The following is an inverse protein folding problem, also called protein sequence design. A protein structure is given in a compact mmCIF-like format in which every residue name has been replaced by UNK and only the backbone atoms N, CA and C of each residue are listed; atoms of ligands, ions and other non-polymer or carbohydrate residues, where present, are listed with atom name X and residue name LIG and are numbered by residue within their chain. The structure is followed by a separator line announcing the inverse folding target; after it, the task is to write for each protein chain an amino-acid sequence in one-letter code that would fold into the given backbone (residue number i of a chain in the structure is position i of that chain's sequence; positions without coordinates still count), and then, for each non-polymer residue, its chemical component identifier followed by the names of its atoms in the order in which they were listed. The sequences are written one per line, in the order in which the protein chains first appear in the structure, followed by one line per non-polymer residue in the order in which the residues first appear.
data_IF_299175146471
#
_entry.id   IF_299175146471
#
_cell.length_a   1.000
_cell.length_b   1.000
_cell.length_c   1.000
_cell.angle_alpha   90.00
_cell.angle_beta   90.00
_cell.angle_gamma   90.00
#
_symmetry.space_group_name_H-M   'P 1'
#
loop_
_entity.id
_entity.type
_entity.pdbx_description
1 polymer ?
#
# COMPACT_ATOMS: atom_id res chain seq x y z
N UNK A 1 2.68 -23.87 7.08
CA UNK A 1 2.41 -22.66 6.06
C UNK A 1 3.61 -23.05 4.54
N UNK A 2 2.61 -22.18 3.60
CA UNK A 2 3.76 -23.21 2.34
C UNK A 2 4.63 -21.80 2.14
N UNK A 3 5.73 -21.87 2.01
CA UNK A 3 6.87 -20.84 1.78
C UNK A 3 6.65 -19.57 0.14
N UNK A 4 5.91 -19.02 0.48
CA UNK A 4 5.82 -17.73 -0.88
C UNK A 4 3.84 -18.12 -0.83
N UNK A 5 3.45 -17.31 -0.41
CA UNK A 5 1.87 -16.74 -1.39
C UNK A 5 1.49 -15.46 -0.78
N UNK A 6 2.05 -14.66 -2.12
CA UNK A 6 1.71 -13.28 -2.18
C UNK A 6 -0.05 -12.95 -1.79
N UNK A 7 -0.43 -14.02 -1.81
CA UNK A 7 -2.27 -13.99 -1.47
C UNK A 7 -2.07 -14.08 -0.05
N UNK A 8 -1.19 -14.28 1.10
CA UNK A 8 -1.57 -14.69 2.60
C UNK A 8 -1.30 -13.24 3.15
N UNK A 9 -0.79 -11.81 2.26
CA UNK A 9 -1.02 -10.32 3.17
C UNK A 9 -2.08 -10.03 1.79
N UNK A 10 -3.34 -9.47 2.88
CA UNK A 10 -3.96 -8.82 1.67
C UNK A 10 -3.55 -7.26 2.25
N UNK A 11 -3.08 -7.49 3.00
CA UNK A 11 -2.34 -5.38 3.08
C UNK A 11 -1.18 -5.75 2.78
N UNK A 12 -0.32 -7.07 1.97
CA UNK A 12 0.50 -6.50 0.79
C UNK A 12 0.44 -5.86 -0.40
N UNK A 13 -1.48 -6.65 -0.58
CA UNK A 13 -1.89 -6.48 -2.05
C UNK A 13 -3.01 -5.39 -2.24
N UNK A 14 -3.09 -5.20 -1.34
CA UNK A 14 -4.06 -3.57 -1.26
C UNK A 14 -2.89 -2.74 -0.91
N UNK A 15 -2.12 -2.21 0.42
CA UNK A 15 -1.41 -1.23 0.33
C UNK A 15 -0.44 -0.65 -0.62
N UNK A 16 0.47 -2.15 -0.90
CA UNK A 16 1.50 -2.06 -2.00
C UNK A 16 0.92 -1.34 -3.15
N UNK A 17 0.01 -2.40 -3.68
CA UNK A 17 -0.51 -2.35 -5.19
C UNK A 17 -1.22 -0.86 -5.45
N UNK A 18 -1.71 -0.33 -4.28
CA UNK A 18 -2.75 1.53 -4.22
C UNK A 18 -1.27 2.16 -4.59
N UNK A 19 -0.45 2.07 -3.65
CA UNK A 19 0.82 2.90 -3.57
C UNK A 19 1.79 2.79 -4.86
N UNK A 20 2.12 1.34 -5.30
CA UNK A 20 2.42 1.75 -6.87
C UNK A 20 2.02 2.35 -7.71
N UNK A 21 0.17 2.28 -7.65
CA UNK A 21 -0.52 2.84 -8.85
C UNK A 21 -0.14 4.72 -8.71
N UNK A 22 0.35 5.24 -7.48
CA UNK A 22 0.77 6.12 -6.89
C UNK A 22 1.96 7.23 -7.53
N UNK A 23 2.95 5.70 -7.39
CA UNK A 23 4.27 5.70 -8.17
C UNK A 23 4.57 5.81 -9.05
N UNK A 24 3.71 4.93 -10.06
CA UNK A 24 4.50 4.43 -11.30
C UNK A 24 3.82 6.30 -12.16
N UNK A 25 5.16 6.43 -12.94
CA UNK A 25 5.27 7.33 -13.76
C UNK A 25 5.83 8.58 -13.31
N UNK A 26 6.19 8.82 -11.80
CA UNK A 26 6.57 9.75 -10.88
C UNK A 26 8.04 9.64 -10.97
N UNK A 27 8.90 10.76 -11.20
CA UNK A 27 10.35 10.91 -11.11
C UNK A 27 10.41 11.46 -9.76
N UNK A 28 11.65 11.15 -8.99
CA UNK A 28 11.68 11.79 -7.43
C UNK A 28 13.00 12.11 -7.29
N UNK A 29 13.79 13.17 -7.12
CA UNK A 29 15.02 13.97 -7.11
C UNK A 29 15.77 12.99 -6.06
N UNK A 30 14.90 13.21 -5.16
CA UNK A 30 15.96 12.67 -3.75
C UNK A 30 14.90 11.51 -2.76
N UNK A 31 15.61 11.26 -2.00
CA UNK A 31 14.77 10.06 -0.91
C UNK A 31 13.70 11.14 -0.02
N UNK A 32 14.14 12.27 0.24
CA UNK A 32 13.22 12.99 1.41
C UNK A 32 11.96 13.00 0.37
N UNK A 33 12.22 13.28 -1.06
CA UNK A 33 11.12 13.81 -2.21
C UNK A 33 10.28 12.33 -1.77
N UNK A 34 10.77 11.13 -1.84
CA UNK A 34 10.27 9.89 -1.75
C UNK A 34 9.03 9.76 -0.42
N UNK A 35 10.34 9.68 0.64
CA UNK A 35 9.59 10.10 1.98
C UNK A 35 8.52 10.56 2.32
N UNK A 36 8.41 12.07 2.00
CA UNK A 36 7.88 13.20 2.14
C UNK A 36 6.24 12.71 1.38
N UNK A 37 6.38 12.20 -0.07
CA UNK A 37 5.37 11.74 -1.05
C UNK A 37 4.33 10.55 -0.20
N UNK A 38 5.23 9.86 0.01
CA UNK A 38 4.71 8.43 0.39
C UNK A 38 4.03 8.49 1.93
N UNK A 39 4.44 9.83 2.87
CA UNK A 39 3.90 9.88 4.06
C UNK A 39 2.57 10.88 4.02
N UNK A 40 2.61 11.63 2.99
CA UNK A 40 1.44 12.42 1.98
C UNK A 40 0.14 11.70 1.80
N UNK A 41 0.93 10.41 1.22
CA UNK A 41 -0.29 9.51 0.48
C UNK A 41 -1.25 9.10 1.48
N UNK A 42 -0.40 8.56 2.23
CA UNK A 42 -1.03 7.54 3.40
C UNK A 42 -1.85 8.33 4.31
N UNK A 43 -1.17 9.30 4.44
CA UNK A 43 -1.92 10.79 5.65
C UNK A 43 -3.41 11.48 4.92
N UNK A 44 -3.47 11.01 3.29
CA UNK A 44 -4.70 11.34 2.62
C UNK A 44 -6.02 10.34 2.93
N UNK A 45 -5.60 8.95 2.91
CA UNK A 45 -6.40 8.10 2.87
C UNK A 45 -7.45 7.91 4.16
N UNK A 46 -8.86 7.65 3.70
CA UNK A 46 -9.62 7.92 5.15
C UNK A 46 -9.09 6.17 5.85
N UNK A 47 -9.82 5.82 6.76
CA UNK A 47 -9.65 5.08 8.02
C UNK A 47 -10.35 3.71 7.20
N UNK A 48 -10.93 4.07 6.48
CA UNK A 48 -11.51 2.53 5.52
C UNK A 48 -10.82 2.29 4.85
N UNK A 49 -9.86 3.20 4.39
CA UNK A 49 -9.33 2.44 2.69
C UNK A 49 -8.18 0.87 3.56
N UNK A 50 -7.77 1.48 4.82
CA UNK A 50 -7.07 0.54 5.78
C UNK A 50 -7.93 -0.61 6.36
N UNK A 51 -9.24 -0.01 6.83
CA UNK A 51 -10.18 -1.38 7.10
C UNK A 51 -11.01 -2.34 5.95
N UNK A 52 -10.77 -1.76 4.81
CA UNK A 52 -10.88 -2.39 3.55
C UNK A 52 -10.27 -3.48 3.30
N UNK A 53 -8.60 -3.09 3.44
CA UNK A 53 -7.27 -3.65 3.48
C UNK A 53 -7.40 -5.30 4.39
N UNK A 54 -7.63 -4.61 5.34
CA UNK A 54 -7.48 -5.85 6.60
C UNK A 54 -8.91 -6.63 6.47
N UNK A 55 -9.65 -6.05 6.08
CA UNK A 55 -11.22 -7.08 5.79
C UNK A 55 -11.01 -7.64 4.95
N UNK A 56 -10.56 -7.58 3.81
CA UNK A 56 -10.18 -8.96 2.91
C UNK A 56 -9.19 -9.95 3.39
N UNK A 57 -8.46 -10.06 4.42
CA UNK A 57 -7.83 -10.80 5.23
C UNK A 57 -9.26 -11.88 5.81
N UNK A 58 -9.91 -11.53 5.88
CA UNK A 58 -11.44 -12.28 6.90
C UNK A 58 -12.41 -12.94 5.62
N UNK A 59 -11.97 -12.82 4.17
CA UNK A 59 -13.17 -13.39 3.40
C UNK A 59 -12.43 -13.69 2.13
N UNK A 60 -11.30 -14.54 2.48
CA UNK A 60 -10.74 -15.02 1.77
C UNK A 60 -10.88 -16.46 1.83
#
# INVERSE_FOLDING_TARGET
HPPYSPDIVPSDFHLFRSLQHFIIGKKFENLDNVQNAISRYFAQKPIDFYRFGLKNLHTR
#
